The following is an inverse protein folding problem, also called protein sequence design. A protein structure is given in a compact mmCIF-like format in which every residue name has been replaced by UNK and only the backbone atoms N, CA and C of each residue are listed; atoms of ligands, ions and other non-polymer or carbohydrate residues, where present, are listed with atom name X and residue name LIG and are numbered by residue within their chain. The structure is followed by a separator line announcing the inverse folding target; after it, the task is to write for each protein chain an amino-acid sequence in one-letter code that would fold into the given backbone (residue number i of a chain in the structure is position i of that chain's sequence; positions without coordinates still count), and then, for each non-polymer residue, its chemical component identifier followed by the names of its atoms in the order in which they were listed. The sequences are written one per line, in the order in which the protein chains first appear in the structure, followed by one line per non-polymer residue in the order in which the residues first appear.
data_IF_986397205960
#
_entry.id   IF_986397205960
#
_cell.length_a   1.000
_cell.length_b   1.000
_cell.length_c   1.000
_cell.angle_alpha   90.00
_cell.angle_beta   90.00
_cell.angle_gamma   90.00
#
_symmetry.space_group_name_H-M   'P 1'
#
loop_
_entity.id
_entity.type
_entity.pdbx_description
1 polymer ?
#
# COMPACT_ATOMS: atom_id res chain seq x y z
N UNK A 1 15.40 -18.50 2.38
CA UNK A 1 14.77 -19.05 1.79
C UNK A 1 15.14 -20.02 0.26
N UNK A 2 15.05 -21.25 0.30
CA UNK A 2 15.43 -21.73 -0.92
C UNK A 2 14.82 -22.89 -1.13
N UNK A 3 13.47 -22.74 -0.29
CA UNK A 3 12.61 -24.35 -0.61
C UNK A 3 11.70 -23.86 -1.84
N UNK A 4 10.78 -22.70 -2.44
CA UNK A 4 10.38 -22.85 -3.68
C UNK A 4 10.62 -22.52 -4.88
N UNK A 5 11.47 -21.92 -4.61
CA UNK A 5 12.05 -20.88 -5.87
C UNK A 5 13.33 -22.21 -6.81
N UNK A 6 12.52 -22.73 -7.74
CA UNK A 6 13.26 -22.93 -9.17
C UNK A 6 14.16 -22.02 -9.78
N UNK A 7 15.49 -22.01 -10.13
CA UNK A 7 16.51 -21.31 -10.81
C UNK A 7 16.12 -20.13 -11.77
N UNK A 8 14.47 -20.27 -12.34
CA UNK A 8 14.36 -19.29 -13.28
C UNK A 8 13.63 -18.03 -12.28
N UNK A 9 13.09 -18.66 -11.12
CA UNK A 9 12.75 -17.71 -9.90
C UNK A 9 13.56 -16.71 -8.87
N UNK A 10 14.63 -17.21 -9.00
CA UNK A 10 15.68 -16.73 -8.19
C UNK A 10 15.76 -14.96 -8.33
N UNK A 11 15.32 -14.44 -9.36
CA UNK A 11 15.13 -13.16 -9.54
C UNK A 11 13.95 -12.44 -8.73
N UNK A 12 12.74 -13.36 -8.84
CA UNK A 12 11.66 -12.82 -8.12
C UNK A 12 11.83 -12.76 -6.93
N UNK A 13 12.30 -13.73 -6.23
CA UNK A 13 12.46 -13.71 -4.42
C UNK A 13 12.70 -12.59 -4.17
N UNK A 14 13.58 -11.78 -4.38
CA UNK A 14 14.16 -10.55 -3.37
C UNK A 14 12.90 -9.29 -3.65
N UNK A 15 11.98 -9.35 -4.88
CA UNK A 15 11.09 -8.38 -5.13
C UNK A 15 9.69 -9.05 -4.60
N UNK A 16 9.74 -10.44 -4.32
CA UNK A 16 8.51 -10.93 -3.33
C UNK A 16 8.46 -10.51 -1.91
N UNK A 17 9.90 -10.80 -1.47
CA UNK A 17 10.11 -10.90 0.03
C UNK A 17 9.84 -8.78 0.41
N UNK A 18 10.10 -7.96 -0.61
CA UNK A 18 9.47 -6.83 -0.61
C UNK A 18 7.98 -6.78 -0.20
N UNK A 19 7.55 -6.84 -1.11
CA UNK A 19 6.31 -7.10 -1.27
C UNK A 19 5.12 -7.85 -0.43
N UNK A 20 6.22 -9.06 0.48
CA UNK A 20 5.36 -9.46 1.72
C UNK A 20 5.21 -8.52 2.50
N UNK A 21 5.93 -7.48 2.40
CA UNK A 21 5.56 -6.34 3.63
C UNK A 21 4.20 -5.33 3.12
N UNK A 22 3.73 -4.92 1.87
CA UNK A 22 2.76 -4.57 1.94
C UNK A 22 1.29 -5.81 2.11
N UNK A 23 1.68 -6.77 1.83
CA UNK A 23 0.29 -7.73 2.48
C UNK A 23 -0.22 -6.99 3.72
N UNK A 24 0.45 -6.58 4.57
CA UNK A 24 0.24 -6.40 5.83
C UNK A 24 -0.59 -4.77 5.84
N UNK A 25 0.13 -3.74 5.09
CA UNK A 25 -0.64 -2.52 4.50
C UNK A 25 -1.72 -2.89 3.77
N UNK A 26 -1.80 -3.78 3.06
CA UNK A 26 -2.94 -3.75 2.43
C UNK A 26 -4.06 -4.61 2.94
N UNK A 27 -3.63 -5.52 4.20
CA UNK A 27 -4.99 -6.03 5.11
C UNK A 27 -5.22 -5.10 5.95
N UNK A 28 -4.48 -3.73 6.54
CA UNK A 28 -4.70 -3.01 7.80
C UNK A 28 -5.64 -1.63 6.99
N UNK A 29 -5.18 -1.15 5.20
CA UNK A 29 -5.69 -0.14 4.37
C UNK A 29 -7.48 -0.74 4.44
N UNK A 30 -7.33 -1.91 3.50
CA UNK A 30 -8.52 -2.90 3.37
C UNK A 30 -9.78 -2.94 5.16
N UNK A 31 -9.21 -3.21 6.01
CA UNK A 31 -9.99 -3.21 6.94
C UNK A 31 -10.40 -1.43 7.36
N UNK A 32 -9.66 -0.56 7.54
CA UNK A 32 -10.04 0.84 7.82
C UNK A 32 -10.73 1.26 6.27
N UNK A 33 -10.39 0.69 5.30
CA UNK A 33 -11.62 1.01 4.09
C UNK A 33 -13.08 0.86 4.35
N UNK A 34 -13.44 -0.55 4.71
CA UNK A 34 -14.29 -0.84 5.05
C UNK A 34 -14.85 -0.71 6.35
N UNK A 35 -14.54 0.26 7.38
CA UNK A 35 -15.04 0.74 8.29
C UNK A 35 -15.10 2.22 7.94
N UNK A 36 -14.59 3.11 7.33
CA UNK A 36 -15.02 4.81 6.94
C UNK A 36 -16.18 4.00 5.86
N UNK A 37 -16.22 3.44 4.94
CA UNK A 37 -17.40 3.20 4.10
C UNK A 37 -18.86 2.97 4.93
N UNK A 38 -18.67 2.07 6.17
CA UNK A 38 -19.45 1.92 7.09
C UNK A 38 -19.71 3.03 7.51
N UNK A 39 -19.04 3.52 7.89
CA UNK A 39 -19.60 4.81 9.05
C UNK A 39 -19.77 6.58 8.33
N UNK A 40 -19.88 5.99 6.35
CA UNK A 40 -20.52 6.96 5.53
C UNK A 40 -19.58 7.97 5.57
N UNK A 41 -18.29 7.77 5.47
CA UNK A 41 -17.48 8.46 4.84
C UNK A 41 -16.51 8.14 3.95
N UNK A 42 -17.60 7.24 2.47
CA UNK A 42 -17.10 6.86 1.60
C UNK A 42 -16.55 7.59 0.58
N UNK A 43 -16.52 8.93 0.66
CA UNK A 43 -15.61 10.17 -0.09
C UNK A 43 -14.46 10.38 0.71
N UNK A 44 -14.45 10.29 1.75
CA UNK A 44 -13.22 10.31 2.22
C UNK A 44 -11.91 9.38 1.64
N UNK A 45 -12.42 7.92 2.08
CA UNK A 45 -11.88 6.61 1.71
C UNK A 45 -11.88 7.04 0.13
N UNK A 46 -12.70 7.30 -0.92
CA UNK A 46 -11.98 7.68 -1.86
C UNK A 46 -10.89 8.50 -2.51
N UNK A 47 -11.09 9.59 -1.39
CA UNK A 47 -10.28 10.76 -1.46
C UNK A 47 -8.69 10.14 -1.40
N UNK A 48 -8.70 9.34 -0.21
CA UNK A 48 -7.23 8.59 0.41
C UNK A 48 -7.03 7.53 -0.80
N UNK A 49 -7.54 6.61 -1.28
CA UNK A 49 -7.40 6.12 -2.09
C UNK A 49 -6.45 6.74 -3.55
N UNK A 50 -7.52 7.53 -3.69
CA UNK A 50 -6.82 8.50 -5.51
C UNK A 50 -5.83 9.24 -4.93
N UNK A 51 -5.21 9.91 -3.90
CA UNK A 51 -4.16 10.35 -3.62
C UNK A 51 -2.98 9.29 -3.44
N UNK A 52 -3.24 8.16 -2.87
CA UNK A 52 -2.48 7.01 -3.21
C UNK A 52 -2.13 6.48 -4.49
N UNK A 53 -3.33 6.34 -5.68
CA UNK A 53 -2.95 6.00 -6.65
C UNK A 53 -1.82 6.89 -7.32
N UNK A 54 -2.34 8.34 -6.99
CA UNK A 54 -1.42 9.47 -8.06
C UNK A 54 0.28 9.23 -7.11
N UNK A 55 0.23 8.93 -6.50
CA UNK A 55 1.57 8.66 -4.96
C UNK A 55 2.09 7.53 -5.37
N UNK A 56 1.69 6.49 -6.06
CA UNK A 56 2.15 5.37 -6.33
C UNK A 56 2.81 5.10 -7.98
N UNK A 57 2.05 6.28 -8.69
CA UNK A 57 1.92 6.28 -10.47
C UNK A 57 3.61 7.45 -10.18
N UNK A 58 3.44 8.39 -9.70
CA UNK A 58 4.72 9.23 -9.79
C UNK A 58 6.10 8.62 -8.90
N UNK A 59 5.75 7.84 -7.76
CA UNK A 59 7.06 7.30 -7.50
C UNK A 59 7.42 5.90 -8.34
N UNK A 60 6.20 5.69 -9.02
CA UNK A 60 7.16 4.28 -10.06
C UNK A 60 7.76 5.42 -10.90
N UNK A 61 7.08 6.05 -11.65
CA UNK A 61 7.54 7.30 -13.03
C UNK A 61 9.44 7.44 -12.40
N UNK A 62 9.41 8.33 -10.95
CA UNK A 62 10.63 8.58 -11.22
C UNK A 62 11.85 7.18 -10.22
N UNK A 63 10.75 6.48 -10.14
CA UNK A 63 12.06 5.26 -9.45
C UNK A 63 12.31 4.30 -9.90
N UNK A 64 11.29 4.04 -10.65
CA UNK A 64 11.61 2.45 -11.62
C UNK A 64 12.82 3.07 -12.43
N UNK A 65 12.72 4.41 -13.57
CA UNK A 65 13.83 3.88 -14.65
C UNK A 65 15.81 3.90 -13.89
N UNK A 66 15.76 4.05 -12.38
CA UNK A 66 17.10 3.87 -11.28
C UNK A 66 17.24 2.64 -11.20
N UNK A 67 16.04 2.48 -10.52
CA UNK A 67 16.21 0.55 -9.83
C UNK A 67 15.20 -0.62 -10.07
N UNK A 68 14.73 -0.02 -11.13
CA UNK A 68 14.13 -1.29 -11.66
C UNK A 68 12.72 -1.43 -10.81
N UNK A 69 12.47 -3.07 -11.12
CA UNK A 69 11.31 -3.73 -10.65
C UNK A 69 11.08 -3.65 -8.38
N UNK A 70 12.35 -3.68 -8.28
CA UNK A 70 12.84 -3.42 -6.66
C UNK A 70 11.84 -2.01 -6.13
N UNK A 71 12.38 -1.15 -6.90
CA UNK A 71 11.54 -0.18 -7.06
C UNK A 71 9.93 0.30 -6.55
N UNK A 72 9.59 -0.64 -7.88
CA UNK A 72 7.99 -0.54 -8.00
C UNK A 72 7.36 -1.41 -6.83
N UNK A 73 8.05 -2.17 -6.41
CA UNK A 73 7.54 -3.17 -5.14
C UNK A 73 7.48 -2.34 -3.57
N UNK A 74 8.80 -1.63 -3.53
CA UNK A 74 8.51 -0.69 -2.43
C UNK A 74 7.99 0.80 -2.46
N UNK A 75 7.44 0.90 -3.73
CA UNK A 75 6.71 2.11 -3.92
C UNK A 75 4.81 1.67 -3.60
N UNK A 76 4.95 0.34 -4.04
CA UNK A 76 3.81 -0.57 -3.49
C UNK A 76 3.69 -0.58 -1.85
N UNK A 77 4.37 -0.70 -1.11
CA UNK A 77 4.93 -1.13 0.03
C UNK A 77 4.47 0.29 0.87
N UNK A 78 5.13 1.22 0.70
CA UNK A 78 5.10 2.91 0.86
C UNK A 78 3.36 3.32 0.78
N UNK A 79 2.90 2.92 -0.49
CA UNK A 79 1.59 3.18 -0.98
C UNK A 79 0.42 3.15 -0.21
N UNK A 80 0.34 1.41 -0.01
CA UNK A 80 -0.94 1.15 1.01
C UNK A 80 -0.39 1.32 2.54
N UNK A 81 0.77 1.54 3.14
CA UNK A 81 1.18 1.94 4.40
C UNK A 81 0.23 3.73 4.13
N UNK A 82 0.70 4.28 3.05
CA UNK A 82 0.48 6.21 3.12
C UNK A 82 -1.53 5.92 3.25
N UNK A 83 -2.14 4.64 2.75
CA UNK A 83 -3.33 5.01 2.56
C UNK A 83 -4.20 4.47 3.83
N UNK A 84 -3.77 3.25 4.63
CA UNK A 84 -3.73 2.59 5.87
C UNK A 84 -3.59 4.14 6.71
N UNK A 85 -2.66 4.68 7.02
CA UNK A 85 -2.13 5.60 7.96
C UNK A 85 -3.41 6.67 7.89
N UNK A 86 -3.70 6.92 6.97
CA UNK A 86 -4.40 8.26 6.54
C UNK A 86 -6.03 7.86 6.90
N UNK A 87 -6.53 6.62 6.42
CA UNK A 87 -7.63 6.42 6.79
C UNK A 87 -7.81 6.26 8.27
N UNK A 88 -6.65 5.37 8.61
CA UNK A 88 -6.47 5.43 10.29
C UNK A 88 -6.75 6.70 11.06
N UNK A 89 -5.64 7.60 10.16
CA UNK A 89 -5.77 9.01 11.74
C UNK A 89 -7.15 9.85 11.78
N UNK A 90 -8.12 9.88 9.98
CA UNK A 90 -9.38 9.60 9.93
C UNK A 90 -10.34 9.54 10.97
N UNK A 91 -10.54 8.40 10.36
CA UNK A 91 -11.62 7.20 11.60
C UNK A 91 -10.92 7.75 13.18
N UNK A 92 -9.93 7.68 13.52
CA UNK A 92 -9.04 7.89 15.07
C UNK A 92 -9.84 9.66 15.26
N UNK A 93 -9.73 10.22 14.54
CA UNK A 93 -10.37 12.00 14.82
C UNK A 93 -11.47 11.74 14.59
N UNK A 94 -12.20 11.38 13.97
CA UNK A 94 -14.24 11.47 13.80
C UNK A 94 -14.12 10.36 15.08
N UNK A 95 -14.35 9.74 15.36
CA UNK A 95 -14.00 8.63 17.23
C UNK A 95 -14.26 9.72 18.35
N UNK A 96 -13.48 10.49 18.09
CA UNK A 96 -12.83 11.35 19.50
C UNK A 96 -14.00 12.90 19.32
N UNK A 97 -14.35 12.91 17.71
CA UNK A 97 -14.83 14.23 17.77
C UNK A 97 -16.57 13.90 18.40
N UNK A 98 -17.18 12.79 18.26
CA UNK A 98 -18.36 12.01 18.47
C UNK A 98 -18.26 11.53 19.95
#
# INVERSE_FOLDING_TARGET
MKFIYTDKLAEAAPVLSILSFAVFGLAFNNLTGIMMNGLGMYKSNMYITFTGLILNILLNILLIPEYGIKAAAAVTVVTEYYIFISGYLLISKYIKSN
#
